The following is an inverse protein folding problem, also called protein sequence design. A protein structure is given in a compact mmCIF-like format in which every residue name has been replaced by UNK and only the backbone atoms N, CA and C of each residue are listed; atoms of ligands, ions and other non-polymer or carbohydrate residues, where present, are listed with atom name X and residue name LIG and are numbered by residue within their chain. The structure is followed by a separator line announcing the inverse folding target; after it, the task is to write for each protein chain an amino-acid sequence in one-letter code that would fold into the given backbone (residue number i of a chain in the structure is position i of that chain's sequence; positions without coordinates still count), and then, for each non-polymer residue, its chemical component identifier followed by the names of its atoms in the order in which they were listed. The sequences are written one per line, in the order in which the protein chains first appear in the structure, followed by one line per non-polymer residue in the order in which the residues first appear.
data_IF_428184145927
#
_entry.id   IF_428184145927
#
_cell.length_a   1.000
_cell.length_b   1.000
_cell.length_c   1.000
_cell.angle_alpha   90.00
_cell.angle_beta   90.00
_cell.angle_gamma   90.00
#
_symmetry.space_group_name_H-M   'P 1'
#
loop_
_entity.id
_entity.type
_entity.pdbx_description
1 polymer ?
#
# COMPACT_ATOMS: atom_id res chain seq x y z
N UNK A 1 -2.11 2.88 10.85
CA UNK A 1 -3.10 3.92 10.69
C UNK A 1 -3.80 3.65 11.76
N UNK A 2 -3.76 5.11 11.88
CA UNK A 2 -5.30 5.45 12.55
C UNK A 2 -6.83 5.80 12.22
N UNK A 3 -6.91 5.23 11.37
CA UNK A 3 -8.24 5.26 9.96
C UNK A 3 -8.75 6.77 10.75
N UNK A 4 -8.14 7.72 10.33
CA UNK A 4 -8.98 9.30 11.28
C UNK A 4 -9.55 9.26 10.46
N UNK A 5 -10.98 10.24 10.92
CA UNK A 5 -12.05 10.50 10.38
C UNK A 5 -12.04 11.71 9.54
N UNK A 6 -11.41 12.06 9.20
CA UNK A 6 -11.07 13.66 8.24
C UNK A 6 -8.68 13.25 8.18
N UNK A 7 -9.10 12.30 7.03
CA UNK A 7 -8.02 11.71 6.65
C UNK A 7 -6.81 12.80 5.67
N UNK A 8 -5.95 13.79 6.14
CA UNK A 8 -5.13 14.67 5.36
C UNK A 8 -4.52 13.25 4.48
N UNK A 9 -4.19 12.28 4.49
CA UNK A 9 -3.32 11.41 3.31
C UNK A 9 -4.44 11.14 2.00
N UNK A 10 -6.05 11.55 2.66
CA UNK A 10 -6.89 10.99 1.25
C UNK A 10 -6.85 12.43 0.44
N UNK A 11 -6.48 13.23 0.76
CA UNK A 11 -7.17 14.82 0.73
C UNK A 11 -5.62 15.48 -0.60
N UNK A 12 -4.71 14.86 -0.08
CA UNK A 12 -3.04 15.07 -0.47
C UNK A 12 -2.86 14.20 -1.84
N UNK A 13 -4.00 12.92 -1.97
CA UNK A 13 -3.51 12.53 -2.80
C UNK A 13 -4.11 12.76 -4.62
N UNK A 14 -3.23 13.43 -4.93
CA UNK A 14 -3.23 13.52 -6.76
C UNK A 14 -4.21 12.76 -7.24
N UNK A 15 -3.86 11.55 -7.45
CA UNK A 15 -4.63 10.38 -7.87
C UNK A 15 -5.87 9.55 -7.33
N UNK A 16 -6.29 10.32 -6.35
CA UNK A 16 -7.38 9.65 -4.99
C UNK A 16 -6.82 8.39 -5.65
N UNK A 17 -6.17 7.56 -5.09
CA UNK A 17 -5.58 6.41 -4.73
C UNK A 17 -5.79 6.37 -3.09
N UNK A 18 -5.49 7.20 -2.46
CA UNK A 18 -5.44 6.58 -1.05
C UNK A 18 -7.31 7.07 -0.84
N UNK A 19 -8.33 6.17 0.08
CA UNK A 19 -10.08 6.69 -0.09
C UNK A 19 -9.94 5.85 1.07
N UNK A 20 -10.88 6.31 1.89
CA UNK A 20 -11.67 5.55 3.08
C UNK A 20 -13.15 5.00 2.25
N UNK A 21 -12.96 3.58 2.56
CA UNK A 21 -13.88 2.59 2.24
C UNK A 21 -15.12 2.72 3.52
N UNK A 22 -16.34 3.48 3.25
CA UNK A 22 -17.04 3.09 4.17
C UNK A 22 -18.29 1.95 4.74
N UNK A 23 -17.93 1.08 3.27
CA UNK A 23 -18.36 -0.52 3.46
C UNK A 23 -17.65 -1.71 4.38
N UNK A 24 -16.37 -1.56 4.07
CA UNK A 24 -15.02 -1.67 5.37
C UNK A 24 -15.10 -1.17 6.39
N UNK A 25 -16.30 -0.37 6.98
CA UNK A 25 -16.27 0.10 8.12
C UNK A 25 -14.87 1.52 8.11
N UNK A 26 -15.39 1.88 7.43
CA UNK A 26 -14.32 3.72 7.73
C UNK A 26 -13.03 3.48 7.66
N UNK A 27 -12.13 2.31 6.96
CA UNK A 27 -10.86 1.86 6.90
C UNK A 27 -10.15 2.55 5.71
N UNK A 28 -8.84 3.16 6.20
CA UNK A 28 -8.64 3.87 4.88
C UNK A 28 -7.76 3.07 3.83
N UNK A 29 -7.85 2.97 3.04
CA UNK A 29 -7.19 1.32 1.90
C UNK A 29 -6.04 3.05 0.72
N UNK A 30 -5.48 2.08 0.06
CA UNK A 30 -5.05 2.60 -1.07
C UNK A 30 -5.19 1.48 -2.26
N UNK A 31 -5.77 2.21 -2.86
CA UNK A 31 -6.08 1.90 -4.62
C UNK A 31 -4.46 1.84 -5.43
N UNK A 32 -4.03 0.30 -5.36
CA UNK A 32 -2.47 0.08 -6.23
C UNK A 32 -2.02 0.57 -7.39
N UNK A 33 -3.42 -0.03 -8.31
CA UNK A 33 -3.27 0.24 -9.77
C UNK A 33 -3.50 1.92 -9.76
N UNK A 34 -3.84 2.99 -8.92
CA UNK A 34 -4.11 4.38 -9.08
C UNK A 34 -3.05 4.87 -8.40
N UNK A 35 -2.27 4.54 -7.60
CA UNK A 35 -0.79 4.82 -7.11
C UNK A 35 -0.02 4.85 -7.95
N UNK A 36 0.64 6.26 -7.71
CA UNK A 36 1.97 6.55 -9.02
C UNK A 36 3.23 6.40 -7.74
N UNK A 37 3.28 6.48 -6.31
CA UNK A 37 3.94 6.77 -5.52
C UNK A 37 4.52 7.99 -5.38
N UNK A 38 3.84 8.80 -5.45
CA UNK A 38 4.40 10.61 -5.30
C UNK A 38 4.63 10.69 -3.81
N UNK A 39 4.77 9.70 -2.94
CA UNK A 39 4.31 9.93 -1.70
C UNK A 39 4.09 11.35 -0.76
N UNK A 40 3.35 11.79 -1.43
CA UNK A 40 2.59 12.94 -0.73
C UNK A 40 2.19 12.64 0.67
N UNK A 41 1.19 11.32 0.67
CA UNK A 41 0.58 10.90 1.54
C UNK A 41 1.33 10.43 2.87
N UNK A 42 2.50 10.18 2.91
CA UNK A 42 3.63 9.98 3.72
C UNK A 42 3.60 11.14 4.65
N UNK A 43 4.17 12.25 3.59
CA UNK A 43 4.24 13.51 4.48
C UNK A 43 3.22 14.84 4.99
N UNK A 44 1.95 14.14 4.66
CA UNK A 44 0.83 14.87 5.41
C UNK A 44 0.20 13.77 6.43
N UNK A 45 1.17 12.48 6.18
CA UNK A 45 0.33 11.75 7.50
C UNK A 45 1.33 12.49 8.98
N UNK A 46 0.34 13.09 9.64
CA UNK A 46 1.25 13.86 10.91
C UNK A 46 1.51 12.73 12.25
N UNK A 47 1.34 11.70 12.12
CA UNK A 47 1.55 10.22 12.61
C UNK A 47 3.38 10.12 12.16
N UNK A 48 2.85 9.37 10.60
CA UNK A 48 4.66 9.24 10.24
C UNK A 48 4.02 7.79 9.75
N UNK A 49 2.50 7.24 9.46
CA UNK A 49 2.00 5.93 9.81
C UNK A 49 2.12 5.06 8.23
N UNK A 50 2.67 6.13 7.54
CA UNK A 50 2.98 5.16 6.17
C UNK A 50 4.20 5.09 5.49
N UNK A 51 4.13 3.83 5.20
CA UNK A 51 5.11 3.43 4.61
C UNK A 51 4.87 3.22 3.01
N UNK A 52 6.46 3.09 2.42
CA UNK A 52 6.46 2.92 1.00
C UNK A 52 7.13 1.66 0.88
N UNK A 53 6.99 0.42 0.48
CA UNK A 53 7.20 -1.02 0.02
C UNK A 53 8.60 -1.09 -0.67
N UNK A 54 8.79 -0.13 -1.72
CA UNK A 54 9.99 -0.89 -2.81
C UNK A 54 11.09 0.15 -2.08
N UNK A 55 11.41 0.76 -0.88
CA UNK A 55 12.61 1.26 -0.51
C UNK A 55 13.43 -0.19 -0.21
N UNK A 56 14.54 -0.20 -0.55
CA UNK A 56 15.69 -1.14 -0.05
C UNK A 56 15.82 -0.96 1.29
N UNK A 57 16.21 -1.90 1.82
CA UNK A 57 16.16 -1.72 3.28
C UNK A 57 18.07 -1.27 3.13
N UNK A 58 18.22 -0.16 3.88
CA UNK A 58 19.90 0.68 4.40
C UNK A 58 21.03 -0.72 4.71
N UNK A 59 20.42 -1.75 5.54
CA UNK A 59 21.21 -2.35 6.19
C UNK A 59 20.98 -3.84 5.48
N UNK A 60 22.51 -4.54 5.08
CA UNK A 60 22.54 -5.55 4.79
C UNK A 60 22.08 -6.79 6.06
N UNK A 61 21.73 -7.81 5.82
CA UNK A 61 21.44 -8.33 4.58
C UNK A 61 19.80 -7.98 4.14
N UNK A 62 19.75 -7.91 2.92
CA UNK A 62 18.14 -7.28 2.31
C UNK A 62 17.31 -8.89 2.64
N UNK A 63 16.44 -8.16 3.46
CA UNK A 63 15.22 -8.80 3.97
C UNK A 63 14.31 -9.48 3.25
N UNK A 64 14.42 -9.35 1.52
CA UNK A 64 13.87 -10.07 0.35
C UNK A 64 14.49 -11.18 0.25
N UNK A 65 15.88 -11.23 0.50
CA UNK A 65 17.23 -12.20 0.47
C UNK A 65 17.34 -12.77 1.49
N UNK A 66 16.44 -12.74 2.57
CA UNK A 66 16.47 -13.58 4.20
C UNK A 66 15.16 -13.87 4.13
N UNK A 67 14.26 -13.50 3.60
CA UNK A 67 12.97 -14.02 3.76
C UNK A 67 12.39 -14.10 2.10
N UNK A 68 12.58 -15.22 1.27
CA UNK A 68 11.91 -15.31 0.14
C UNK A 68 10.70 -15.60 0.11
N UNK A 69 9.63 -14.99 0.25
CA UNK A 69 8.51 -14.92 -0.40
C UNK A 69 8.55 -15.85 -1.67
N UNK A 70 7.60 -16.80 -2.21
CA UNK A 70 7.49 -17.25 -2.90
C UNK A 70 7.54 -16.49 -4.23
N UNK A 71 6.63 -15.38 -4.03
CA UNK A 71 6.18 -14.43 -5.02
C UNK A 71 7.07 -13.18 -5.16
N UNK A 72 7.70 -12.99 -4.10
CA UNK A 72 8.93 -12.09 -4.13
C UNK A 72 8.32 -10.74 -3.50
N UNK A 73 6.69 -10.66 -2.95
CA UNK A 73 6.18 -10.25 -1.76
C UNK A 73 6.87 -10.16 -0.41
N UNK A 74 8.03 -8.94 0.20
CA UNK A 74 8.16 -9.05 1.00
C UNK A 74 6.67 -8.52 2.07
N UNK A 75 6.94 -9.52 2.70
CA UNK A 75 5.86 -9.89 4.12
C UNK A 75 5.78 -8.07 5.18
N UNK A 76 5.02 -7.01 4.99
CA UNK A 76 4.44 -6.02 5.44
C UNK A 76 3.33 -6.81 6.10
N UNK A 77 2.85 -7.44 7.06
CA UNK A 77 1.54 -7.81 7.22
C UNK A 77 -0.10 -6.90 7.83
N UNK A 78 -0.39 -7.85 7.41
CA UNK A 78 -1.39 -8.73 7.72
C UNK A 78 -3.23 -8.68 7.42
N UNK A 79 -3.32 -7.71 6.67
CA UNK A 79 -4.59 -7.57 6.38
C UNK A 79 -5.19 -8.72 5.04
N UNK A 80 -5.05 -9.82 4.83
CA UNK A 80 -5.78 -10.67 3.93
C UNK A 80 -7.35 -10.07 4.26
N UNK A 81 -7.21 -8.81 2.90
CA UNK A 81 -8.81 -8.65 2.81
C UNK A 81 -9.14 -9.79 2.94
N UNK A 82 -10.79 -10.26 3.66
CA UNK A 82 -11.22 -11.47 3.66
C UNK A 82 -12.19 -11.79 1.83
N UNK A 83 -12.05 -10.82 0.89
CA UNK A 83 -12.48 -11.12 -0.05
C UNK A 83 -10.94 -10.79 -1.12
N UNK A 84 -10.47 -11.35 -2.09
CA UNK A 84 -9.06 -11.70 -2.61
C UNK A 84 -8.92 -10.61 -3.49
N UNK A 85 -9.34 -9.23 -2.99
CA UNK A 85 -8.90 -7.83 -4.01
C UNK A 85 -7.31 -7.58 -3.79
N UNK A 86 -6.43 -8.36 -4.18
CA UNK A 86 -4.87 -7.83 -4.32
C UNK A 86 -4.68 -6.47 -5.07
N UNK A 87 -5.76 -5.70 -5.54
CA UNK A 87 -5.59 -4.34 -5.79
C UNK A 87 -5.50 -3.43 -5.19
N UNK A 88 -6.09 -3.39 -3.97
CA UNK A 88 -6.66 -2.46 -2.44
C UNK A 88 -5.64 -3.16 -1.56
N UNK A 89 -4.99 -2.47 -0.70
CA UNK A 89 -4.22 -2.66 0.58
C UNK A 89 -4.11 -1.43 1.26
N UNK A 90 -2.98 -1.65 2.30
CA UNK A 90 -2.54 -0.96 3.52
C UNK A 90 -0.95 -0.37 2.74
N UNK A 91 -0.50 0.72 2.70
CA UNK A 91 0.67 0.88 2.45
C UNK A 91 0.74 1.73 0.46
N UNK A 92 1.88 1.98 1.10
CA UNK A 92 2.14 2.63 -0.50
C UNK A 92 2.61 1.45 -1.68
N UNK A 93 2.15 1.28 -2.76
CA UNK A 93 2.84 0.66 -3.82
C UNK A 93 2.32 0.38 -4.56
N UNK A 94 3.01 1.28 -5.62
CA UNK A 94 2.82 1.54 -6.96
C UNK A 94 2.82 0.47 -7.75
N UNK A 95 1.86 0.58 -9.10
CA UNK A 95 1.99 -0.23 -10.31
C UNK A 95 3.33 -0.81 -11.27
N UNK A 96 4.28 0.12 -11.19
CA UNK A 96 5.39 -0.51 -11.63
C UNK A 96 6.18 -1.50 -10.16
N UNK A 97 5.94 -1.41 -9.79
CA UNK A 97 6.63 -2.29 -8.37
C UNK A 97 6.10 -3.56 -8.29
N UNK A 98 4.79 -4.26 -8.24
CA UNK A 98 4.36 -5.25 -8.47
C UNK A 98 4.05 -6.24 -9.99
N UNK A 99 4.54 -5.70 -10.66
CA UNK A 99 4.55 -6.41 -11.99
C UNK A 99 4.92 -8.05 -12.20
N UNK A 100 4.71 -8.89 -11.14
CA UNK A 100 4.47 -10.10 -10.89
C UNK A 100 3.52 -10.46 -10.04
N UNK A 101 2.03 -9.61 -9.49
CA UNK A 101 1.14 -10.01 -8.68
C UNK A 101 0.37 -10.50 -9.26
N UNK A 102 -0.47 -11.40 -8.45
CA UNK A 102 -0.77 -13.15 -10.02
C UNK A 102 -2.31 -12.39 -10.21
N UNK A 103 -2.61 -11.55 -10.29
CA UNK A 103 -4.32 -11.23 -10.56
C UNK A 103 -4.68 -9.63 -11.02
N UNK A 104 -3.27 -8.97 -12.44
CA UNK A 104 -3.89 -8.12 -12.89
C UNK A 104 -4.33 -8.63 -14.32
N UNK A 105 -5.29 -9.14 -13.88
CA UNK A 105 -6.46 -9.73 -15.14
C UNK A 105 -7.60 -8.62 -15.37
N UNK A 106 -7.27 -7.36 -15.85
CA UNK A 106 -8.44 -6.38 -15.86
C UNK A 106 -8.80 -7.49 -17.19
N UNK A 107 -10.25 -6.95 -16.74
CA UNK A 107 -11.35 -7.43 -18.10
C UNK A 107 -11.63 -6.52 -18.18
#
# INVERSE_FOLDING_TARGET
CMQCENPSCVHVCPTRATYKDPDAGGIVFVDWNKCIGCKYCMIACPYGVRFYSDEKPLIEPDIRGAYPSENGQLWSPPYQNPEEDWSRGIGIQPRASYRNAPSATTR
#
